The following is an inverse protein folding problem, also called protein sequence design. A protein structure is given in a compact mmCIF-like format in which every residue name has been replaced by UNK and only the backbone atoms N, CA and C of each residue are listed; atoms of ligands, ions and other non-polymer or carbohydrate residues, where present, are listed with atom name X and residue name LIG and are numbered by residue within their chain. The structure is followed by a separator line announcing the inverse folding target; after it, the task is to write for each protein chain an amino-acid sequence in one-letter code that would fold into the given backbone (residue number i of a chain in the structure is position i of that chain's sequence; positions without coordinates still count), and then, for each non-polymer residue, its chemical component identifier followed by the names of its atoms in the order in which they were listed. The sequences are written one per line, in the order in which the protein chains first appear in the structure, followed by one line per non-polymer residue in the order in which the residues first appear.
data_IF_570185873439
#
_entry.id   IF_570185873439
#
_cell.length_a   1.000
_cell.length_b   1.000
_cell.length_c   1.000
_cell.angle_alpha   90.00
_cell.angle_beta   90.00
_cell.angle_gamma   90.00
#
_symmetry.space_group_name_H-M   'P 1'
#
loop_
_entity.id
_entity.type
_entity.pdbx_description
1 polymer ?
#
# COMPACT_ATOMS: atom_id res chain seq x y z
N UNK A 1 -20.00 4.38 -2.50
CA UNK A 1 -18.63 5.63 -2.35
C UNK A 1 -18.02 5.81 -3.67
N UNK A 2 -17.89 6.80 -4.40
CA UNK A 2 -16.89 7.52 -5.40
C UNK A 2 -15.53 8.24 -5.41
N UNK A 3 -14.57 7.14 -5.80
CA UNK A 3 -13.49 7.76 -5.83
C UNK A 3 -12.65 7.09 -7.09
N UNK A 4 -11.62 7.72 -7.52
CA UNK A 4 -10.53 7.00 -8.26
C UNK A 4 -9.67 5.59 -8.49
N UNK A 5 -10.22 5.11 -7.50
CA UNK A 5 -9.25 3.73 -6.33
C UNK A 5 -10.00 2.51 -7.21
N UNK A 6 -9.97 2.23 -8.79
CA UNK A 6 -10.52 1.10 -9.12
C UNK A 6 -10.09 -0.09 -8.54
N UNK A 7 -9.07 -0.60 -8.23
CA UNK A 7 -8.57 -1.78 -7.75
C UNK A 7 -7.86 -1.73 -6.03
N UNK A 8 -7.94 -2.89 -5.38
CA UNK A 8 -6.98 -2.58 -3.93
C UNK A 8 -6.14 -2.62 -3.79
N UNK A 9 -5.22 -2.34 -4.88
CA UNK A 9 -3.56 -2.06 -4.77
C UNK A 9 -3.85 -0.58 -4.68
N UNK A 10 -4.41 0.50 -5.08
CA UNK A 10 -4.54 1.92 -5.26
C UNK A 10 -4.73 2.18 -3.83
N UNK A 11 -5.83 1.57 -3.33
CA UNK A 11 -6.04 2.29 -1.48
C UNK A 11 -4.96 1.73 -0.83
N UNK A 12 -4.55 2.83 -0.21
CA UNK A 12 -3.88 2.86 1.04
C UNK A 12 -4.39 1.65 2.35
N UNK A 13 -3.15 1.56 3.25
CA UNK A 13 -3.71 0.62 4.24
C UNK A 13 -4.56 1.28 5.71
N UNK A 14 -4.17 2.88 5.27
CA UNK A 14 -4.75 4.03 6.32
C UNK A 14 -5.04 5.13 5.04
N UNK A 15 -5.94 6.26 5.29
CA UNK A 15 -5.82 7.00 4.70
C UNK A 15 -4.42 8.49 4.94
N UNK A 16 -4.35 8.83 3.81
CA UNK A 16 -2.70 9.64 3.79
C UNK A 16 -3.37 11.20 3.62
N UNK A 17 -3.55 11.91 4.41
CA UNK A 17 -4.13 13.44 4.78
C UNK A 17 -3.08 14.36 3.32
N UNK A 18 -1.69 13.98 3.34
CA UNK A 18 -0.56 14.77 2.73
C UNK A 18 -1.21 14.42 1.00
N UNK A 19 -2.37 13.98 1.07
CA UNK A 19 -2.71 13.25 -1.00
C UNK A 19 -3.77 14.49 -0.69
N UNK A 20 -3.80 15.53 -2.38
CA UNK A 20 -4.95 16.00 -2.25
C UNK A 20 -5.68 15.15 -2.89
N UNK A 21 -6.76 14.32 -2.75
CA UNK A 21 -7.75 13.65 -3.62
C UNK A 21 -9.21 14.14 -2.64
N UNK A 22 -10.11 14.13 -3.49
CA UNK A 22 -10.99 14.50 -3.36
C UNK A 22 -12.10 13.17 -3.62
N UNK A 23 -12.91 12.72 -2.31
CA UNK A 23 -13.88 11.26 -2.81
C UNK A 23 -15.16 12.22 -2.21
N UNK A 24 -16.32 10.90 -2.52
CA UNK A 24 -17.36 11.02 -2.27
C UNK A 24 -18.04 10.13 -1.67
N UNK A 25 -19.40 10.23 -1.11
CA UNK A 25 -20.29 9.43 -0.36
C UNK A 25 -21.89 9.72 -1.48
N UNK A 26 -22.09 9.02 -2.34
CA UNK A 26 -23.53 9.39 -2.97
C UNK A 26 -24.55 8.48 -2.04
N UNK A 27 -25.64 9.38 -1.31
CA UNK A 27 -26.53 8.58 -0.32
C UNK A 27 -27.90 8.29 -1.53
N UNK A 28 -28.45 6.95 -1.07
CA UNK A 28 -29.73 6.58 -2.12
C UNK A 28 -30.64 7.44 -2.03
N UNK A 29 -31.37 7.47 -3.38
CA UNK A 29 -32.44 8.76 -3.25
C UNK A 29 -33.93 7.88 -3.16
N UNK A 30 -34.99 8.94 -2.41
CA UNK A 30 -36.29 8.89 -1.73
C UNK A 30 -36.28 7.88 -0.57
N UNK A 31 -35.41 8.19 0.34
CA UNK A 31 -34.97 7.74 2.00
C UNK A 31 -34.58 9.00 2.94
N UNK A 32 -35.04 10.11 2.10
CA UNK A 32 -34.93 11.39 3.27
C UNK A 32 -33.82 11.85 3.64
N UNK A 33 -32.33 11.60 3.12
CA UNK A 33 -31.27 11.30 3.57
C UNK A 33 -30.55 12.81 3.79
N UNK A 34 -31.09 14.00 2.99
CA UNK A 34 -31.15 14.86 3.01
C UNK A 34 -31.17 15.50 4.28
N UNK A 35 -32.30 15.51 5.29
CA UNK A 35 -32.69 15.94 6.60
C UNK A 35 -31.49 15.27 7.12
N UNK A 36 -31.37 13.62 6.58
CA UNK A 36 -30.25 13.01 8.11
C UNK A 36 -29.16 13.68 8.24
N UNK A 37 -28.84 14.21 7.26
CA UNK A 37 -27.40 15.15 6.75
C UNK A 37 -27.37 16.69 7.35
N UNK A 38 -28.45 17.11 7.99
CA UNK A 38 -28.56 18.43 8.55
C UNK A 38 -27.33 18.43 9.58
N UNK A 39 -26.70 19.47 10.29
CA UNK A 39 -25.89 19.99 10.87
C UNK A 39 -24.47 19.25 10.94
N UNK A 40 -24.23 18.15 10.12
CA UNK A 40 -22.87 17.31 9.67
C UNK A 40 -22.22 18.37 9.22
N UNK A 41 -21.94 19.25 8.52
CA UNK A 41 -20.70 20.41 8.11
C UNK A 41 -20.36 20.83 9.29
N UNK A 42 -21.11 21.09 10.65
CA UNK A 42 -20.35 21.28 11.38
C UNK A 42 -19.01 20.66 12.07
N UNK A 43 -18.80 19.17 11.55
CA UNK A 43 -17.87 18.55 11.91
C UNK A 43 -16.97 18.26 11.11
N UNK A 44 -15.86 18.25 11.19
CA UNK A 44 -14.59 18.41 10.63
C UNK A 44 -14.28 16.97 10.14
N UNK A 45 -14.03 15.82 11.17
CA UNK A 45 -14.30 14.83 10.03
C UNK A 45 -15.73 13.66 10.44
N UNK A 46 -15.90 12.58 9.77
CA UNK A 46 -16.93 11.64 10.07
C UNK A 46 -15.96 10.35 10.19
N UNK A 47 -17.19 9.43 10.81
CA UNK A 47 -16.75 7.95 10.49
C UNK A 47 -17.39 7.41 9.61
N UNK A 48 -16.76 6.84 8.61
CA UNK A 48 -17.36 6.13 7.26
C UNK A 48 -17.45 4.48 8.36
N UNK A 49 -18.62 3.86 7.99
CA UNK A 49 -18.72 2.30 8.75
C UNK A 49 -19.13 1.42 7.21
N UNK A 50 -18.32 0.65 6.67
CA UNK A 50 -18.87 0.35 5.01
C UNK A 50 -18.41 -0.92 5.40
N UNK A 51 -18.24 -1.91 4.43
CA UNK A 51 -17.97 -3.35 3.93
C UNK A 51 -17.40 -3.58 2.60
N UNK A 52 -16.49 -4.70 3.13
CA UNK A 52 -15.48 -5.00 2.35
C UNK A 52 -15.74 -6.11 1.20
N UNK A 53 -16.33 -5.48 0.65
CA UNK A 53 -17.85 -6.46 -0.30
C UNK A 53 -16.88 -7.20 -1.36
N UNK A 54 -15.48 -6.47 -1.29
CA UNK A 54 -14.30 -8.01 -2.32
C UNK A 54 -13.79 -8.42 -1.33
N UNK A 55 -14.23 -9.40 -0.49
CA UNK A 55 -13.74 -10.53 0.42
C UNK A 55 -14.58 -11.12 0.61
N UNK A 56 -14.65 -12.09 0.41
CA UNK A 56 -15.71 -13.25 0.31
C UNK A 56 -15.62 -14.28 2.04
N UNK A 57 -13.62 -14.40 2.37
CA UNK A 57 -13.52 -15.01 3.31
C UNK A 57 -12.84 -14.85 4.31
N UNK A 58 -13.00 -15.03 5.85
CA UNK A 58 -12.55 -15.20 6.83
C UNK A 58 -11.62 -15.95 7.03
N UNK A 59 -10.56 -15.63 8.33
CA UNK A 59 -9.71 -16.29 8.54
C UNK A 59 -9.63 -15.99 10.33
N UNK A 60 -9.08 -16.59 11.34
CA UNK A 60 -9.30 -16.68 12.71
C UNK A 60 -7.86 -15.22 13.08
N UNK A 61 -6.42 -15.90 11.67
CA UNK A 61 -5.54 -15.55 12.28
C UNK A 61 -4.80 -14.30 10.55
N UNK A 62 -4.34 -13.72 10.77
CA UNK A 62 -3.53 -12.79 9.30
C UNK A 62 -2.11 -12.47 9.54
N UNK A 63 -1.39 -12.56 8.84
CA UNK A 63 -0.11 -11.63 9.05
C UNK A 63 -0.50 -9.67 8.61
N UNK A 64 -0.11 -9.39 9.56
CA UNK A 64 -0.32 -7.71 9.22
C UNK A 64 0.71 -7.04 7.74
N UNK A 65 0.38 -6.40 7.58
CA UNK A 65 1.38 -5.83 6.51
C UNK A 65 3.04 -5.01 7.02
N UNK A 66 2.44 -4.96 8.35
CA UNK A 66 3.43 -3.75 8.86
C UNK A 66 3.93 -4.70 10.32
N UNK A 67 5.34 -4.66 10.69
CA UNK A 67 6.51 -5.68 11.27
C UNK A 67 6.59 -7.32 11.08
N UNK A 68 6.88 -7.75 12.00
CA UNK A 68 7.59 -9.36 11.64
C UNK A 68 6.46 -9.97 10.94
N UNK A 69 7.19 -11.66 9.89
CA UNK A 69 5.56 -12.17 9.80
C UNK A 69 5.10 -13.17 10.93
N UNK A 70 4.90 -12.20 12.05
CA UNK A 70 3.72 -13.30 13.29
C UNK A 70 2.51 -12.82 12.63
N UNK A 71 1.86 -14.29 12.61
CA UNK A 71 0.34 -14.19 12.98
C UNK A 71 -0.22 -13.57 13.63
N UNK A 72 -1.67 -12.33 13.59
CA UNK A 72 -1.99 -12.15 14.71
C UNK A 72 -3.58 -12.64 14.69
N UNK A 73 -4.09 -12.78 15.30
CA UNK A 73 -5.61 -12.81 15.96
C UNK A 73 -5.91 -11.75 14.80
N UNK A 74 -7.40 -12.22 14.13
CA UNK A 74 -7.57 -10.80 13.10
C UNK A 74 -8.32 -9.97 13.91
N UNK A 75 -9.25 -10.16 15.51
CA UNK A 75 -9.42 -9.01 16.14
C UNK A 75 -8.26 -7.86 16.71
N UNK A 76 -7.25 -8.42 16.62
CA UNK A 76 -6.28 -7.32 16.97
C UNK A 76 -5.77 -6.81 15.80
N UNK A 77 -6.08 -6.77 14.54
CA UNK A 77 -5.91 -5.99 13.58
C UNK A 77 -7.16 -4.96 12.77
N UNK A 78 -6.76 -4.25 11.78
CA UNK A 78 -7.70 -4.14 10.66
C UNK A 78 -7.94 -4.81 9.77
N UNK A 79 -7.64 -6.23 9.62
CA UNK A 79 -7.96 -7.05 8.57
C UNK A 79 -9.28 -6.82 7.54
N UNK A 80 -9.66 -7.22 6.39
CA UNK A 80 -11.05 -7.22 5.87
C UNK A 80 -11.49 -8.69 6.23
N UNK A 81 -9.94 -9.92 6.42
CA UNK A 81 -10.69 -11.36 6.90
C UNK A 81 -11.56 -11.20 7.79
N UNK A 82 -12.39 -10.78 8.43
CA UNK A 82 -13.54 -11.20 9.36
C UNK A 82 -14.71 -11.74 9.52
N UNK A 83 -15.36 -12.17 10.48
CA UNK A 83 -16.32 -12.88 10.37
C UNK A 83 -17.93 -12.09 9.81
N UNK A 84 -17.37 -10.70 10.04
CA UNK A 84 -18.52 -9.41 9.53
C UNK A 84 -17.37 -8.66 9.11
N UNK A 85 -17.53 -8.51 7.74
CA UNK A 85 -16.61 -7.91 6.47
C UNK A 85 -16.56 -6.35 6.64
N UNK A 86 -16.54 -6.24 7.95
CA UNK A 86 -17.47 -4.38 8.09
C UNK A 86 -15.42 -3.56 8.42
N UNK A 87 -15.59 -2.34 7.86
CA UNK A 87 -14.39 -1.58 7.73
C UNK A 87 -15.07 -0.12 8.51
N UNK A 88 -14.21 0.37 9.27
CA UNK A 88 -14.63 2.01 9.69
C UNK A 88 -13.29 3.08 9.80
N UNK A 89 -13.36 3.90 9.18
CA UNK A 89 -12.70 4.87 9.14
C UNK A 89 -12.90 6.10 9.05
N UNK A 90 -12.10 7.02 9.68
CA UNK A 90 -12.49 8.23 9.84
C UNK A 90 -11.90 9.32 8.71
N UNK A 91 -12.45 10.00 8.07
CA UNK A 91 -12.03 11.00 6.80
C UNK A 91 -12.87 12.44 7.16
N UNK A 92 -12.00 12.93 6.45
CA UNK A 92 -12.08 14.47 6.65
C UNK A 92 -13.79 14.97 5.68
N UNK A 93 -14.40 15.51 6.17
CA UNK A 93 -16.04 16.20 5.67
C UNK A 93 -15.30 17.60 4.64
N UNK A 94 -15.17 17.65 3.99
CA UNK A 94 -15.11 18.86 3.11
C UNK A 94 -16.29 19.59 2.78
N UNK A 95 -17.66 19.04 2.80
CA UNK A 95 -18.77 19.82 2.69
C UNK A 95 -20.32 18.48 2.15
N UNK A 96 -21.64 18.98 2.21
CA UNK A 96 -22.19 18.53 2.19
C UNK A 96 -23.27 19.30 0.97
N UNK A 97 -23.37 18.14 -0.25
CA UNK A 97 -24.22 18.78 -1.44
C UNK A 97 -25.54 17.94 -1.55
N UNK A 98 -26.45 17.93 -0.96
CA UNK A 98 -28.10 17.40 -1.14
C UNK A 98 -27.56 16.30 -0.46
N UNK A 99 -27.58 14.89 -1.05
CA UNK A 99 -27.09 13.52 -1.03
C UNK A 99 -25.82 13.38 -0.93
N UNK A 100 -24.82 14.49 -0.95
CA UNK A 100 -23.57 13.97 -1.54
C UNK A 100 -22.89 14.24 -0.56
N UNK A 101 -21.70 13.90 0.18
CA UNK A 101 -20.70 13.83 1.12
C UNK A 101 -19.63 14.34 0.61
N UNK A 102 -18.77 15.17 0.40
CA UNK A 102 -17.70 15.29 -0.51
C UNK A 102 -16.55 15.06 0.93
N UNK A 103 -15.53 14.22 0.50
CA UNK A 103 -14.82 14.29 1.50
C UNK A 103 -13.12 13.47 1.28
N UNK A 104 -12.19 13.89 2.05
CA UNK A 104 -10.63 14.25 1.57
C UNK A 104 -10.52 12.26 1.54
N UNK A 105 -8.97 12.53 1.40
CA UNK A 105 -8.24 11.18 1.50
C UNK A 105 -9.21 10.09 1.95
N UNK A 106 -9.39 8.84 1.73
CA UNK A 106 -9.46 7.80 2.19
C UNK A 106 -8.61 6.62 1.67
N UNK A 107 -9.29 5.40 2.60
CA UNK A 107 -8.50 3.98 2.04
C UNK A 107 -9.66 3.10 1.08
N UNK A 108 -10.68 3.46 0.84
CA UNK A 108 -12.09 2.79 0.43
C UNK A 108 -11.41 2.86 -1.38
N UNK A 109 -12.09 2.01 -1.72
CA UNK A 109 -12.12 1.66 -3.51
C UNK A 109 -13.39 2.22 -3.81
N UNK A 110 -13.39 2.22 -5.40
CA UNK A 110 -14.75 2.86 -6.12
C UNK A 110 -15.63 1.44 -5.81
N UNK A 111 -16.96 2.17 -5.39
CA UNK A 111 -18.12 1.05 -5.75
C UNK A 111 -18.13 0.70 -4.02
N UNK A 112 -17.55 1.01 -2.97
CA UNK A 112 -17.44 0.34 -1.49
C UNK A 112 -18.86 0.99 -1.07
N UNK A 113 -19.67 -0.16 -0.29
CA UNK A 113 -21.38 0.15 0.18
C UNK A 113 -20.86 0.89 1.59
N UNK A 114 -21.51 2.13 2.21
CA UNK A 114 -21.38 2.79 3.34
C UNK A 114 -22.21 2.06 3.61
N UNK A 115 -22.35 1.51 5.56
CA UNK A 115 -23.46 1.53 5.99
C UNK A 115 -23.77 2.21 6.95
N UNK A 116 -23.34 3.46 7.07
CA UNK A 116 -23.44 3.88 8.13
C UNK A 116 -22.47 4.88 8.47
N UNK A 117 -22.75 6.30 8.87
CA UNK A 117 -22.14 7.86 8.71
C UNK A 117 -22.05 7.92 10.50
N UNK A 118 -20.88 8.58 10.77
CA UNK A 118 -21.65 9.06 12.67
C UNK A 118 -20.28 10.67 12.33
N UNK A 119 -21.01 11.21 13.54
CA UNK A 119 -19.64 12.07 13.15
C UNK A 119 -18.71 11.72 14.20
N UNK A 120 -17.60 12.62 13.92
CA UNK A 120 -16.36 12.09 14.45
C UNK A 120 -16.20 12.81 15.55
N UNK A 121 -16.47 12.56 17.23
CA UNK A 121 -15.98 13.66 18.31
C UNK A 121 -14.70 13.07 19.15
N UNK A 122 -13.81 14.21 18.86
CA UNK A 122 -12.68 13.87 19.55
C UNK A 122 -12.85 13.45 21.18
N UNK A 123 -13.12 14.06 21.97
CA UNK A 123 -13.78 14.03 23.47
C UNK A 123 -13.88 12.44 23.78
N UNK A 124 -14.21 11.93 22.41
CA UNK A 124 -14.83 10.56 22.60
C UNK A 124 -14.29 9.44 21.92
N UNK A 125 -13.97 9.64 20.88
CA UNK A 125 -12.96 8.91 19.66
C UNK A 125 -11.33 8.83 19.53
N UNK A 126 -11.30 9.38 20.58
CA UNK A 126 -9.50 9.67 20.34
C UNK A 126 -8.76 9.80 21.92
N UNK A 127 -8.52 8.62 21.97
CA UNK A 127 -7.37 8.16 23.06
C UNK A 127 -5.64 8.40 23.29
N UNK A 128 -5.20 9.62 22.89
CA UNK A 128 -3.45 9.72 22.35
C UNK A 128 -2.78 8.91 23.12
N UNK A 129 -3.28 8.85 24.78
CA UNK A 129 -1.99 8.04 25.63
C UNK A 129 -2.64 6.05 25.53
N UNK A 130 -3.63 5.80 24.19
CA UNK A 130 -4.05 4.45 24.83
C UNK A 130 -3.11 3.73 24.53
N UNK A 131 -2.44 2.67 24.56
CA UNK A 131 -2.00 1.23 24.43
C UNK A 131 -2.23 0.80 23.39
N UNK A 132 -1.40 0.94 22.10
CA UNK A 132 -1.65 0.69 20.89
C UNK A 132 -1.40 -1.87 20.96
N UNK A 133 -0.71 -2.18 21.66
CA UNK A 133 -0.51 -3.23 21.91
C UNK A 133 0.69 -3.46 20.85
N UNK A 134 0.64 -4.45 20.28
CA UNK A 134 1.66 -5.25 19.07
C UNK A 134 1.86 -3.69 18.19
N UNK A 135 1.38 -2.60 17.90
CA UNK A 135 1.54 -1.75 16.93
C UNK A 135 2.61 -0.98 17.84
N UNK A 136 2.77 -0.99 18.95
CA UNK A 136 3.34 0.26 19.45
C UNK A 136 4.69 -0.46 19.61
N UNK A 137 4.96 -1.87 19.46
CA UNK A 137 6.26 -2.67 19.28
C UNK A 137 6.76 -2.35 17.98
N UNK A 138 6.16 -2.17 16.75
CA UNK A 138 6.48 -2.30 15.39
C UNK A 138 6.72 -0.69 15.31
N UNK A 139 6.00 0.25 15.83
CA UNK A 139 6.31 1.45 15.71
C UNK A 139 7.56 1.92 16.06
N UNK A 140 8.19 1.28 17.40
CA UNK A 140 9.39 1.80 18.19
C UNK A 140 9.57 0.91 17.11
N UNK A 141 10.19 -0.15 16.32
CA UNK A 141 11.35 -0.99 15.92
C UNK A 141 11.39 0.09 14.83
N UNK A 142 9.93 0.56 13.81
CA UNK A 142 10.35 1.51 13.10
C UNK A 142 10.73 2.92 13.08
N UNK A 143 11.20 3.58 14.74
CA UNK A 143 11.71 4.55 14.64
C UNK A 143 13.07 4.50 15.15
N UNK A 144 13.44 3.69 15.33
CA UNK A 144 14.97 2.33 15.65
C UNK A 144 15.61 2.90 14.32
N UNK A 145 17.41 3.68 14.60
CA UNK A 145 18.13 3.80 13.65
C UNK A 145 18.17 2.22 12.33
N UNK A 146 17.98 2.90 11.42
CA UNK A 146 18.65 1.56 10.04
C UNK A 146 19.64 0.84 10.63
N UNK A 147 19.42 -0.30 10.14
CA UNK A 147 19.98 -1.56 10.23
C UNK A 147 21.27 -1.74 9.36
N UNK A 148 21.20 -1.04 8.43
CA UNK A 148 21.56 -1.52 6.71
C UNK A 148 21.88 -0.19 6.22
N UNK A 149 22.86 -0.26 5.49
CA UNK A 149 23.25 0.85 4.40
C UNK A 149 22.78 0.42 2.94
N UNK A 150 22.03 1.30 2.39
CA UNK A 150 21.36 0.37 0.85
C UNK A 150 22.46 1.67 -0.27
N UNK A 151 23.20 0.36 -0.90
CA UNK A 151 24.12 1.06 -1.99
C UNK A 151 23.56 0.99 -3.27
N UNK A 152 23.77 1.48 -4.40
CA UNK A 152 22.96 0.76 -5.86
C UNK A 152 24.40 0.80 -6.71
N UNK A 153 24.86 -0.35 -7.06
CA UNK A 153 25.96 -0.77 -7.54
C UNK A 153 25.88 -0.37 -9.52
N UNK A 154 26.30 -0.08 -10.14
CA UNK A 154 26.77 0.77 -11.19
C UNK A 154 25.72 0.45 -12.28
N UNK A 155 25.50 -0.71 -12.85
CA UNK A 155 24.02 -1.02 -13.48
C UNK A 155 22.61 -0.87 -12.94
N UNK A 156 22.70 -0.77 -11.54
CA UNK A 156 21.28 -0.36 -10.58
C UNK A 156 20.91 0.87 -10.71
N UNK A 157 22.29 1.39 -10.47
CA UNK A 157 22.30 3.13 -10.76
C UNK A 157 22.03 3.43 -12.35
N UNK A 158 22.89 3.41 -13.95
CA UNK A 158 22.28 3.72 -14.89
C UNK A 158 20.78 3.57 -15.10
N UNK A 159 20.26 2.10 -14.66
CA UNK A 159 18.81 1.69 -14.54
C UNK A 159 17.82 2.55 -14.42
N UNK A 160 18.20 3.24 -12.77
CA UNK A 160 17.36 3.78 -12.34
C UNK A 160 17.42 5.56 -12.69
N UNK A 161 18.52 6.19 -13.52
CA UNK A 161 18.62 7.22 -13.98
C UNK A 161 18.31 7.51 -15.50
N UNK A 162 18.18 6.33 -16.09
CA UNK A 162 17.45 6.24 -17.48
C UNK A 162 15.92 6.20 -16.75
N UNK A 163 15.21 5.54 -16.25
CA UNK A 163 13.75 5.29 -15.36
C UNK A 163 13.51 6.80 -15.18
N UNK A 164 13.88 7.25 -14.52
CA UNK A 164 13.95 8.88 -14.37
C UNK A 164 13.84 9.52 -14.91
N UNK A 165 14.58 9.75 -15.66
CA UNK A 165 14.70 10.62 -16.75
C UNK A 165 14.48 10.50 -18.38
N UNK A 166 13.85 9.38 -18.70
CA UNK A 166 12.68 9.20 -19.85
C UNK A 166 11.54 8.91 -19.20
N UNK A 167 10.94 8.30 -18.37
CA UNK A 167 9.49 7.69 -18.22
C UNK A 167 9.45 8.34 -16.44
N UNK A 168 9.91 9.33 -15.77
CA UNK A 168 9.26 9.51 -14.56
C UNK A 168 9.17 8.60 -13.56
N UNK A 169 9.56 7.58 -13.68
CA UNK A 169 9.45 6.63 -13.05
C UNK A 169 10.56 6.35 -11.61
N UNK A 170 10.49 6.67 -10.03
CA UNK A 170 11.40 6.26 -9.39
C UNK A 170 10.68 5.63 -8.04
N UNK A 171 11.01 4.70 -7.78
CA UNK A 171 10.77 3.88 -7.01
C UNK A 171 11.31 3.04 -6.02
N UNK A 172 12.69 3.98 -5.87
CA UNK A 172 14.31 3.74 -5.48
C UNK A 172 14.23 4.32 -3.93
N UNK A 173 13.77 5.37 -3.74
CA UNK A 173 12.97 6.02 -2.32
C UNK A 173 12.46 4.70 -1.72
N UNK A 174 11.36 4.05 -1.81
CA UNK A 174 10.64 3.13 -1.58
C UNK A 174 11.35 1.97 -1.35
N UNK A 175 12.24 1.50 -2.33
CA UNK A 175 13.33 0.18 -1.93
C UNK A 175 13.99 0.19 -0.85
N UNK A 176 14.61 1.60 -0.80
CA UNK A 176 15.87 2.28 0.23
C UNK A 176 15.18 2.10 1.72
N UNK A 177 14.49 2.74 1.93
CA UNK A 177 13.38 2.27 2.97
C UNK A 177 13.18 1.26 3.82
N UNK A 178 12.44 0.38 2.58
CA UNK A 178 12.56 -1.30 3.10
C UNK A 178 13.01 -1.83 3.15
N UNK A 179 14.43 -1.68 2.69
CA UNK A 179 15.86 -2.86 2.52
C UNK A 179 16.52 -2.04 3.90
N UNK A 180 16.80 -0.96 4.16
CA UNK A 180 17.48 -0.36 5.04
C UNK A 180 16.94 -0.71 6.63
N UNK A 181 15.73 -1.27 6.93
CA UNK A 181 15.49 -1.24 8.04
C UNK A 181 15.43 -2.90 8.14
N UNK A 182 15.13 -4.00 7.04
CA UNK A 182 14.73 -5.38 7.48
C UNK A 182 14.91 -5.98 5.72
N UNK A 183 15.77 -6.49 5.23
CA UNK A 183 16.40 -6.93 4.19
C UNK A 183 15.84 -8.55 4.00
N UNK A 184 15.12 -8.82 4.82
CA UNK A 184 15.04 -10.23 5.43
C UNK A 184 13.48 -10.84 4.70
N UNK A 185 13.75 -11.96 3.57
CA UNK A 185 12.48 -12.29 3.18
C UNK A 185 11.09 -12.47 3.58
N UNK A 186 10.16 -11.27 3.56
CA UNK A 186 8.91 -11.13 4.10
C UNK A 186 7.47 -10.78 2.83
N UNK A 187 7.02 -11.93 3.05
CA UNK A 187 5.74 -12.02 1.64
C UNK A 187 4.90 -10.71 1.68
N UNK A 188 4.42 -10.02 3.03
CA UNK A 188 4.20 -8.81 2.69
C UNK A 188 4.74 -7.72 2.13
N UNK A 189 6.04 -7.29 2.63
CA UNK A 189 7.22 -6.33 1.86
C UNK A 189 7.40 -6.74 0.13
N UNK A 190 6.86 -7.95 -0.24
CA UNK A 190 7.22 -8.49 -1.59
C UNK A 190 9.22 -8.85 -1.52
N UNK A 191 9.30 -9.24 -0.37
CA UNK A 191 10.87 -9.88 -0.47
C UNK A 191 10.71 -11.56 -0.50
N UNK A 192 11.63 -11.48 -1.54
CA UNK A 192 11.74 -12.65 -1.85
C UNK A 192 13.04 -13.73 -2.20
N UNK A 193 13.59 -14.75 -2.03
CA UNK A 193 14.67 -15.48 -2.24
C UNK A 193 14.53 -15.72 -3.30
N UNK A 194 15.74 -15.50 -4.46
CA UNK A 194 16.65 -15.75 -5.83
C UNK A 194 17.57 -16.94 -6.02
N UNK A 195 17.95 -17.54 -6.62
CA UNK A 195 19.36 -17.72 -7.08
C UNK A 195 20.27 -17.08 -6.53
N UNK A 196 20.56 -16.06 -7.03
CA UNK A 196 21.67 -15.25 -6.73
C UNK A 196 21.60 -13.80 -6.09
N UNK A 197 20.37 -14.43 -4.89
CA UNK A 197 20.23 -13.69 -4.08
C UNK A 197 19.05 -13.19 -3.45
N UNK A 198 19.03 -11.72 -3.96
CA UNK A 198 17.17 -11.45 -3.17
C UNK A 198 16.68 -10.25 -4.13
N UNK A 199 15.23 -10.54 -4.00
CA UNK A 199 14.97 -9.32 -4.73
C UNK A 199 13.45 -8.53 -4.23
N UNK A 200 13.16 -7.62 -4.35
CA UNK A 200 11.88 -6.84 -3.12
C UNK A 200 11.31 -6.35 -4.78
N UNK A 201 9.65 -6.26 -4.58
CA UNK A 201 8.52 -5.76 -5.81
C UNK A 201 8.06 -4.74 -5.06
N UNK A 202 8.31 -3.44 -6.07
CA UNK A 202 8.07 -2.37 -5.29
C UNK A 202 6.63 -1.59 -6.53
N UNK A 203 5.38 -1.92 -6.58
CA UNK A 203 4.41 -1.13 -7.47
C UNK A 203 4.84 -2.18 -8.83
N UNK A 204 5.03 -1.67 -9.94
CA UNK A 204 5.04 -2.35 -10.98
C UNK A 204 6.47 -2.75 -11.42
N UNK A 205 7.32 -2.14 -10.17
CA UNK A 205 8.78 -2.68 -10.53
C UNK A 205 9.27 -3.63 -9.50
N UNK A 206 10.92 -4.06 -9.75
CA UNK A 206 11.63 -5.06 -8.74
C UNK A 206 13.12 -4.85 -8.83
N UNK A 207 13.53 -4.59 -7.73
CA UNK A 207 14.78 -4.48 -7.48
C UNK A 207 15.51 -5.54 -6.92
N UNK A 208 16.56 -6.32 -7.58
CA UNK A 208 17.61 -7.59 -7.32
C UNK A 208 18.38 -6.45 -6.52
N UNK A 209 18.73 -7.83 -5.18
CA UNK A 209 19.61 -7.27 -4.25
C UNK A 209 20.58 -8.08 -3.49
N UNK A 210 21.58 -8.44 -2.63
CA UNK A 210 22.53 -8.75 -2.38
C UNK A 210 22.13 -8.26 -0.30
N UNK A 211 22.70 -9.19 0.39
CA UNK A 211 23.17 -8.94 2.06
C UNK A 211 24.24 -9.16 2.23
N UNK A 212 24.93 -8.26 2.50
CA UNK A 212 26.60 -8.16 3.05
C UNK A 212 26.67 -8.15 4.35
N UNK A 213 26.88 -9.42 5.15
CA UNK A 213 26.68 -9.00 6.71
C UNK A 213 28.27 -8.06 6.79
N UNK A 214 27.69 -7.23 8.38
CA UNK A 214 28.77 -6.35 8.70
C UNK A 214 29.28 -7.36 10.07
N UNK A 215 30.96 -7.23 10.15
CA UNK A 215 31.40 -7.56 11.34
C UNK A 215 30.51 -7.25 12.18
N UNK A 216 31.02 -7.78 13.67
CA UNK A 216 29.86 -7.71 14.83
C UNK A 216 29.75 -6.02 15.35
N UNK A 217 30.31 -5.20 14.59
CA UNK A 217 30.52 -3.84 15.24
C UNK A 217 29.64 -2.82 14.09
N UNK A 218 29.27 -3.03 12.86
CA UNK A 218 29.08 -2.40 11.45
C UNK A 218 27.71 -2.78 11.30
N UNK A 219 26.80 -1.50 10.88
CA UNK A 219 25.62 -2.03 10.13
C UNK A 219 26.11 -2.54 9.00
N UNK A 220 24.78 -3.54 8.81
CA UNK A 220 24.94 -4.19 7.15
C UNK A 220 24.89 -3.68 5.74
N UNK A 221 25.54 -4.15 4.70
CA UNK A 221 25.00 -3.14 3.47
C UNK A 221 24.41 -3.88 2.60
N UNK A 222 23.05 -3.34 2.16
CA UNK A 222 22.42 -4.01 1.04
C UNK A 222 22.82 -3.69 -0.12
N UNK A 223 23.05 -4.27 -1.12
CA UNK A 223 24.02 -4.12 -2.60
C UNK A 223 22.54 -4.38 -3.63
N UNK A 224 22.01 -3.03 -4.30
CA UNK A 224 20.87 -2.88 -5.18
C UNK A 224 21.88 -3.65 -6.74
N UNK A 225 21.60 -4.72 -7.15
CA UNK A 225 22.78 -5.40 -7.98
C UNK A 225 21.75 -5.01 -9.80
N UNK A 226 20.59 -4.33 -9.44
CA UNK A 226 19.57 -4.52 -11.14
C UNK A 226 18.54 -3.72 -10.33
N UNK A 227 17.75 -3.76 -11.52
CA UNK A 227 16.22 -3.32 -11.57
C UNK A 227 15.78 -4.34 -12.53
N UNK A 228 14.49 -4.30 -12.77
CA UNK A 228 13.40 -4.89 -13.79
C UNK A 228 12.00 -4.99 -13.45
N UNK A 229 11.24 -4.93 -14.66
CA UNK A 229 9.77 -5.17 -14.52
C UNK A 229 9.42 -5.76 -13.30
N UNK A 230 8.05 -6.09 -12.86
CA UNK A 230 7.39 -7.10 -12.13
C UNK A 230 6.41 -7.60 -12.75
N UNK A 231 6.70 -7.47 -14.38
CA UNK A 231 5.63 -8.01 -15.08
C UNK A 231 6.52 -8.69 -16.72
N UNK A 232 6.58 -10.41 -16.75
CA UNK A 232 6.96 -10.72 -18.04
C UNK A 232 6.79 -9.72 -19.23
N UNK A 233 7.59 -9.95 -20.26
CA UNK A 233 7.15 -9.54 -21.53
C UNK A 233 6.20 -9.37 -22.12
N UNK A 234 6.06 -11.07 -22.14
CA UNK A 234 4.65 -11.61 -23.00
C UNK A 234 3.22 -11.65 -21.82
N UNK A 235 3.38 -10.82 -20.38
CA UNK A 235 1.98 -10.74 -20.43
C UNK A 235 1.95 -8.98 -20.54
N UNK A 236 2.90 -7.98 -20.99
CA UNK A 236 2.84 -6.37 -20.72
C UNK A 236 2.78 -6.54 -22.27
N UNK A 237 2.93 -7.77 -23.36
CA UNK A 237 2.53 -7.31 -25.15
C UNK A 237 1.09 -8.16 -25.31
N UNK A 238 0.16 -8.69 -23.72
CA UNK A 238 -0.74 -9.51 -24.29
C UNK A 238 -2.18 -8.21 -23.97
N UNK A 239 -3.34 -8.83 -25.49
CA UNK A 239 -4.11 -7.88 -24.90
C UNK A 239 -5.35 -8.28 -23.44
N UNK A 240 -5.40 -6.95 -22.90
CA UNK A 240 -6.63 -7.04 -21.90
C UNK A 240 -5.22 -6.41 -20.98
N UNK A 241 -3.93 -6.34 -21.07
CA UNK A 241 -3.00 -5.37 -20.16
C UNK A 241 -2.54 -4.18 -20.41
N UNK A 242 -3.71 -3.38 -20.98
CA UNK A 242 -3.02 -2.12 -21.01
C UNK A 242 -2.76 -0.94 -19.75
N UNK A 243 -3.76 -1.51 -19.15
CA UNK A 243 -3.70 -1.07 -17.65
C UNK A 243 -2.99 -1.17 -16.62
N UNK A 244 -1.54 -2.03 -17.12
CA UNK A 244 -0.59 -2.48 -16.23
C UNK A 244 -0.06 -0.86 -16.21
N UNK A 245 0.19 -0.50 -15.07
CA UNK A 245 1.06 0.87 -14.52
C UNK A 245 2.56 0.81 -15.27
N UNK A 246 2.87 1.90 -16.09
CA UNK A 246 4.64 2.27 -16.09
C UNK A 246 4.53 0.98 -17.75
N UNK A 247 3.64 0.37 -18.43
CA UNK A 247 2.99 -0.59 -19.29
C UNK A 247 4.92 -0.24 -20.37
N UNK A 248 4.40 1.01 -20.86
CA UNK A 248 5.56 1.42 -21.80
C UNK A 248 6.75 1.49 -21.53
N UNK A 249 7.25 1.68 -20.20
CA UNK A 249 8.38 2.08 -19.62
C UNK A 249 8.61 0.66 -19.56
N UNK A 250 8.21 -0.30 -18.62
CA UNK A 250 8.51 -1.40 -18.87
C UNK A 250 8.89 -2.27 -20.24
N UNK A 251 7.93 -2.31 -20.97
CA UNK A 251 8.46 -2.52 -22.40
C UNK A 251 9.95 -1.93 -23.26
N UNK A 252 10.13 -0.50 -23.05
CA UNK A 252 11.26 -0.40 -23.14
C UNK A 252 12.42 -0.60 -22.11
N UNK A 253 12.59 -0.59 -21.15
CA UNK A 253 13.39 -1.30 -20.34
C UNK A 253 13.45 -2.60 -20.86
N UNK A 254 12.86 -3.61 -20.63
CA UNK A 254 13.05 -4.96 -21.23
C UNK A 254 13.59 -4.86 -22.87
N UNK A 255 13.91 -4.27 -23.70
CA UNK A 255 14.41 -4.17 -25.13
C UNK A 255 16.18 -3.42 -24.65
N UNK A 256 15.90 -2.77 -23.71
CA UNK A 256 17.39 -2.16 -23.32
C UNK A 256 17.97 -2.76 -22.14
N UNK A 257 17.43 -3.72 -21.92
CA UNK A 257 18.22 -4.39 -20.80
C UNK A 257 17.15 -6.01 -20.62
N UNK A 258 17.16 -6.91 -21.39
CA UNK A 258 16.84 -8.19 -21.78
C UNK A 258 16.55 -9.22 -20.68
N UNK A 259 18.26 -9.14 -20.07
CA UNK A 259 18.71 -10.13 -18.77
C UNK A 259 17.66 -9.50 -17.76
N UNK A 260 17.24 -8.85 -18.18
CA UNK A 260 16.52 -8.01 -16.70
C UNK A 260 14.70 -8.26 -16.46
N UNK A 261 14.60 -9.57 -17.59
CA UNK A 261 13.31 -10.30 -17.74
C UNK A 261 12.85 -10.97 -16.45
N UNK A 262 12.00 -11.12 -15.68
CA UNK A 262 11.71 -12.20 -14.61
C UNK A 262 11.65 -13.89 -16.01
N UNK A 263 12.72 -14.71 -14.86
CA UNK A 263 12.33 -16.02 -15.07
C UNK A 263 10.90 -16.15 -15.37
N UNK A 264 10.57 -16.88 -16.02
CA UNK A 264 9.48 -17.58 -15.93
C UNK A 264 9.22 -18.79 -15.18
N UNK A 265 8.49 -19.00 -14.10
CA UNK A 265 8.38 -20.00 -13.20
C UNK A 265 6.89 -20.80 -13.87
N UNK A 266 7.16 -21.73 -14.58
CA UNK A 266 6.74 -23.18 -15.02
C UNK A 266 5.26 -22.75 -13.75
N UNK A 267 3.96 -22.44 -13.93
CA UNK A 267 2.89 -22.13 -13.39
C UNK A 267 2.65 -23.51 -13.26
N UNK A 268 2.89 -24.28 -12.33
CA UNK A 268 2.21 -25.78 -11.85
C UNK A 268 1.13 -25.78 -11.20
#
# INVERSE_FOLDING_TARGET
MRCGKAVKFQAKHQPDEREAEENRVELLPGQNFEQALADLEGFERVWLIWWFHRNDNWRAQVIPPRGPQKRRGVFATRSPHRPNALGMTPVKLLGVEGRVLRLGPCDLVEGTPIFDIKPYVPAYDAFPGARAGWIDEVDAAEAAPTAFAVELESRATEQADWLRAGWSVDFLPRVRELLARDPAPHRTRRIRRTDTGFEIGCGAWRAMFRVEKADASAAGVVRVTGLGPAYPKRFLEREGYEKVPDREAQLAFLDRWPDSELPLKDVR
#
